data_IF_676581494904
#
_entry.id   IF_676581494904
#
_cell.length_a   1.000
_cell.length_b   1.000
_cell.length_c   1.000
_cell.angle_alpha   90.00
_cell.angle_beta   90.00
_cell.angle_gamma   90.00
#
_symmetry.space_group_name_H-M   'P 1'
#
loop_
_entity.id
_entity.type
_entity.pdbx_description
1 polymer ?
#
# COMPACT_ATOMS: atom_id res chain seq x y z
N UNK A 1 8.43 -29.51 -15.48
CA UNK A 1 7.65 -28.45 -15.33
C UNK A 1 7.86 -28.20 -13.70
N UNK A 2 8.08 -27.19 -13.71
CA UNK A 2 8.19 -26.36 -12.18
C UNK A 2 7.43 -25.00 -11.62
N UNK A 3 7.27 -24.61 -10.50
CA UNK A 3 6.10 -23.19 -10.53
C UNK A 3 6.93 -22.95 -9.12
N UNK A 4 6.18 -21.48 -9.24
CA UNK A 4 7.07 -20.98 -8.05
C UNK A 4 5.71 -20.11 -7.42
N UNK A 5 5.09 -20.53 -6.34
CA UNK A 5 4.20 -19.78 -5.96
C UNK A 5 4.42 -18.99 -4.75
N UNK A 6 3.90 -17.38 -4.70
CA UNK A 6 4.14 -16.56 -3.34
C UNK A 6 2.83 -16.18 -2.64
N UNK A 7 2.93 -16.71 -1.28
CA UNK A 7 1.52 -16.16 -0.33
C UNK A 7 1.71 -14.99 0.07
N UNK A 8 0.57 -14.03 -0.89
CA UNK A 8 0.21 -13.06 0.02
C UNK A 8 -0.81 -12.87 1.14
N UNK A 9 -0.47 -11.73 2.07
CA UNK A 9 -1.04 -11.05 2.66
C UNK A 9 -2.62 -11.56 2.74
N UNK A 10 -3.75 -11.60 2.89
CA UNK A 10 -5.07 -10.68 2.67
C UNK A 10 -5.51 -9.83 3.60
N UNK A 11 -4.92 -9.57 4.78
CA UNK A 11 -4.69 -8.59 5.48
C UNK A 11 -3.94 -7.31 5.69
N UNK A 12 -4.39 -6.34 4.95
CA UNK A 12 -3.45 -5.22 5.38
C UNK A 12 -3.32 -4.41 6.54
N UNK A 13 -2.30 -4.36 6.88
CA UNK A 13 -1.71 -4.38 8.59
C UNK A 13 -1.70 -2.72 8.19
N UNK A 14 -2.18 -2.23 9.30
CA UNK A 14 -1.83 -0.59 9.60
C UNK A 14 -0.46 -0.06 10.39
N UNK A 15 -0.08 0.91 9.95
CA UNK A 15 1.08 1.58 10.79
C UNK A 15 1.52 0.41 12.28
N UNK A 16 0.48 0.74 12.88
CA UNK A 16 0.82 0.29 14.36
C UNK A 16 1.14 -1.19 14.53
N UNK A 17 0.36 -2.07 13.63
CA UNK A 17 0.70 -3.63 13.82
C UNK A 17 1.72 -4.03 12.56
N UNK A 18 2.23 -2.78 12.10
CA UNK A 18 3.64 -3.26 11.47
C UNK A 18 4.89 -2.81 12.18
N UNK A 19 4.47 -2.50 13.57
CA UNK A 19 5.47 -1.49 14.33
C UNK A 19 6.19 -0.20 13.85
N UNK A 20 5.67 0.57 12.84
CA UNK A 20 6.74 1.74 11.71
C UNK A 20 6.06 2.90 12.86
N UNK A 21 7.35 3.51 12.73
CA UNK A 21 7.11 5.15 13.20
C UNK A 21 5.89 5.83 12.67
N UNK A 22 5.41 6.36 14.04
CA UNK A 22 3.90 7.28 13.61
C UNK A 22 4.45 8.52 12.74
N UNK A 23 5.86 8.85 12.82
CA UNK A 23 5.91 10.33 11.71
C UNK A 23 5.29 9.86 10.35
N UNK A 24 5.43 8.57 9.94
CA UNK A 24 4.41 7.50 8.59
C UNK A 24 3.11 8.29 8.66
N UNK A 25 2.07 8.54 9.47
CA UNK A 25 0.98 8.87 9.04
C UNK A 25 0.79 10.26 8.55
N UNK A 26 1.91 11.08 8.74
CA UNK A 26 2.16 12.60 8.00
C UNK A 26 2.01 12.34 6.47
N UNK A 27 2.37 11.34 5.98
CA UNK A 27 3.11 11.10 4.35
C UNK A 27 1.15 10.61 3.99
N UNK A 28 0.48 10.23 4.82
CA UNK A 28 -0.79 9.87 4.51
C UNK A 28 -1.61 11.18 4.68
N UNK A 29 -1.37 12.24 4.97
CA UNK A 29 -2.41 13.15 4.93
C UNK A 29 -1.50 14.51 3.89
N UNK A 30 -0.43 14.46 3.78
CA UNK A 30 -0.19 15.17 2.96
C UNK A 30 -0.92 15.43 1.45
N UNK A 31 -1.34 16.74 1.00
CA UNK A 31 -1.77 16.67 -0.34
C UNK A 31 -1.42 16.45 -1.43
N UNK A 32 -0.25 17.05 -1.74
CA UNK A 32 0.49 16.70 -2.90
C UNK A 32 1.94 16.34 -2.56
N UNK A 33 2.90 15.99 -3.72
CA UNK A 33 4.55 15.57 -3.24
C UNK A 33 4.70 14.00 -3.68
N UNK A 34 5.45 13.91 -3.39
CA UNK A 34 6.29 12.81 -4.32
C UNK A 34 6.75 12.01 -2.91
N UNK A 35 6.77 10.56 -2.75
CA UNK A 35 7.26 10.16 -1.60
C UNK A 35 7.88 9.01 -2.32
N UNK A 36 9.18 8.67 -1.80
CA UNK A 36 9.94 7.56 -1.96
C UNK A 36 10.26 6.28 -1.19
N UNK A 37 9.44 4.91 -0.95
CA UNK A 37 9.92 3.61 -0.36
C UNK A 37 11.35 3.22 -0.89
N UNK A 38 12.01 3.06 -0.37
CA UNK A 38 13.27 2.47 -0.68
C UNK A 38 14.18 1.55 0.07
N UNK A 39 14.59 0.59 -0.46
CA UNK A 39 15.24 -0.23 0.22
C UNK A 39 15.48 -2.09 -0.40
N UNK A 40 16.27 -2.68 -0.21
CA UNK A 40 16.47 -4.28 -0.91
C UNK A 40 14.98 -4.76 -1.23
N UNK A 41 15.04 -5.97 -2.13
CA UNK A 41 13.86 -6.78 -1.98
C UNK A 41 13.30 -7.43 -1.16
N UNK A 42 12.22 -7.72 -0.66
CA UNK A 42 11.37 -8.22 0.47
C UNK A 42 12.07 -7.84 1.88
N UNK A 43 12.01 -6.60 1.85
CA UNK A 43 12.46 -5.90 3.13
C UNK A 43 10.74 -4.95 3.62
N UNK A 44 9.95 -4.95 2.77
CA UNK A 44 8.66 -4.32 3.17
C UNK A 44 8.19 -3.67 3.27
N UNK A 45 8.55 -2.91 1.60
CA UNK A 45 8.25 -1.59 0.63
C UNK A 45 6.97 -1.64 0.66
N UNK A 46 6.37 -2.92 0.06
CA UNK A 46 4.81 -3.00 -0.50
C UNK A 46 3.63 -2.61 0.64
N UNK A 47 4.40 -3.60 1.72
CA UNK A 47 3.54 -4.06 3.08
C UNK A 47 3.39 -2.14 3.31
N UNK A 48 3.86 -1.65 3.60
CA UNK A 48 4.53 -0.11 3.83
C UNK A 48 4.21 0.86 3.22
N UNK A 49 3.85 1.00 2.15
CA UNK A 49 2.81 1.32 0.82
C UNK A 49 1.51 0.91 0.83
N UNK A 50 1.35 0.05 1.12
CA UNK A 50 -0.57 -1.13 1.25
C UNK A 50 -1.12 -0.22 2.77
N UNK A 51 -0.15 -0.33 3.93
CA UNK A 51 0.02 0.40 4.97
C UNK A 51 -0.28 1.91 4.87
N UNK A 52 -0.04 3.22 3.67
CA UNK A 52 -0.03 4.08 4.02
C UNK A 52 -1.69 4.43 2.87
N UNK A 53 -1.85 3.53 1.88
CA UNK A 53 -2.77 3.43 0.90
C UNK A 53 -4.01 3.40 1.38
N UNK A 54 -4.08 2.41 2.29
CA UNK A 54 -5.03 1.62 3.01
C UNK A 54 -5.65 2.58 4.14
N UNK A 55 -4.80 3.86 4.69
CA UNK A 55 -5.31 4.93 5.61
C UNK A 55 -5.50 5.65 4.94
N UNK A 56 -4.94 6.27 3.89
CA UNK A 56 -5.79 7.20 2.40
C UNK A 56 -7.16 7.03 2.29
N UNK A 57 -7.09 5.90 1.90
CA UNK A 57 -8.58 4.97 1.73
C UNK A 57 -9.64 5.51 2.84
N UNK A 58 -9.04 4.99 3.99
CA UNK A 58 -10.08 5.37 5.53
C UNK A 58 -10.47 6.41 5.79
N UNK A 59 -9.62 7.58 5.16
CA UNK A 59 -9.75 8.50 6.24
C UNK A 59 -9.94 10.13 4.90
N UNK A 60 -9.27 9.97 3.95
CA UNK A 60 -9.82 11.02 2.27
C UNK A 60 -10.38 10.16 1.54
N UNK A 61 -11.75 11.03 0.77
CA UNK A 61 -12.30 11.03 -0.05
C UNK A 61 -11.49 11.12 -1.50
N UNK A 62 -10.48 10.11 -1.97
CA UNK A 62 -9.68 11.07 -3.28
C UNK A 62 -9.99 9.74 -4.44
N UNK A 63 -9.16 9.60 -5.51
CA UNK A 63 -8.94 8.70 -6.59
C UNK A 63 -7.66 8.50 -6.51
N UNK A 64 -7.35 7.07 -5.92
CA UNK A 64 -6.06 6.27 -5.70
C UNK A 64 -6.10 5.56 -7.10
N UNK A 65 -4.89 5.53 -7.99
CA UNK A 65 -4.80 4.74 -8.69
C UNK A 65 -3.35 4.09 -8.54
N UNK A 66 -3.24 2.64 -8.73
CA UNK A 66 -1.87 2.65 -8.73
C UNK A 66 -1.69 1.35 -10.02
N UNK A 67 -0.45 1.12 -10.09
CA UNK A 67 0.01 0.74 -11.37
C UNK A 67 0.93 -0.34 -10.57
N UNK A 68 1.12 -1.92 -10.86
CA UNK A 68 2.04 -2.76 -10.37
C UNK A 68 2.36 -3.63 -11.55
N UNK A 69 2.83 -4.77 -11.45
CA UNK A 69 3.21 -6.03 -11.90
C UNK A 69 4.08 -6.36 -11.12
N UNK A 70 3.31 -8.18 -10.59
CA UNK A 70 2.01 -8.07 -10.18
C UNK A 70 1.37 -6.94 -9.26
N UNK A 71 -0.15 -6.95 -9.51
CA UNK A 71 -0.59 -6.54 -8.01
C UNK A 71 -0.63 -7.03 -6.76
N UNK A 72 -0.18 -6.46 -5.85
CA UNK A 72 0.52 -7.77 -4.14
C UNK A 72 -0.68 -7.06 -3.82
N UNK A 73 -1.46 -5.85 -3.44
CA UNK A 73 -2.27 -6.08 -2.35
C UNK A 73 -3.61 -5.38 -2.81
N UNK A 74 -4.91 -6.14 -2.01
CA UNK A 74 -6.11 -5.97 -2.98
C UNK A 74 -6.70 -5.48 -1.71
N UNK A 75 -7.34 -3.70 -2.49
CA UNK A 75 -8.05 -2.54 -1.35
C UNK A 75 -9.57 -3.19 -1.71
N UNK A 76 -9.97 -2.82 -0.92
CA UNK A 76 -11.32 -2.84 -0.52
C UNK A 76 -11.83 -1.21 -0.99
N UNK A 77 -12.53 -0.78 -1.45
CA UNK A 77 -12.89 0.38 -1.76
C UNK A 77 -13.96 1.11 -0.02
N UNK A 78 -13.45 2.24 0.37
CA UNK A 78 -14.18 2.52 1.44
C UNK A 78 -14.58 4.29 1.46
N UNK A 79 -13.51 5.18 1.52
CA UNK A 79 -14.08 6.71 1.05
C UNK A 79 -13.18 6.91 -0.06
N UNK A 80 -12.42 6.47 -0.31
CA UNK A 80 -11.77 6.60 -1.48
C UNK A 80 -12.25 5.47 -2.66
N UNK A 81 -12.10 6.11 -4.21
CA UNK A 81 -11.91 4.96 -4.82
C UNK A 81 -10.54 4.66 -5.36
N UNK A 82 -10.50 3.11 -5.41
CA UNK A 82 -9.12 2.65 -5.96
C UNK A 82 -9.14 1.71 -7.14
N UNK A 83 -8.48 2.28 -8.10
CA UNK A 83 -8.03 1.83 -9.14
C UNK A 83 -6.93 0.87 -9.43
N UNK A 84 -6.82 -0.60 -9.43
CA UNK A 84 -5.78 -0.70 -9.25
C UNK A 84 -5.25 -1.57 -10.56
N UNK A 85 -4.34 -0.98 -11.42
CA UNK A 85 -3.95 -1.61 -13.07
C UNK A 85 -2.69 -2.58 -13.02
N UNK A 86 -2.60 -3.92 -13.18
CA UNK A 86 -1.57 -4.71 -13.36
C UNK A 86 -1.03 -4.62 -14.95
N UNK A 87 0.26 -4.22 -15.08
CA UNK A 87 1.11 -3.70 -16.41
C UNK A 87 1.59 -5.44 -17.18
#
# INVERSE_FOLDING_TARGET
>A
MACALRLIPAKIRNIEELNLPSVLHDFGKSQQGVVLSTGPSSQGKSTTLAALIDEINHKRADHVITIEDPIEYIFEDDRSIIDQREI
#
